data_IF_670355516161
#
_entry.id   IF_670355516161
#
_cell.length_a   1.000
_cell.length_b   1.000
_cell.length_c   1.000
_cell.angle_alpha   90.00
_cell.angle_beta   90.00
_cell.angle_gamma   90.00
#
_symmetry.space_group_name_H-M   'P 1'
#
loop_
_entity.id
_entity.type
_entity.pdbx_description
1 polymer ?
#
# COMPACT_ATOMS: atom_id res chain seq x y z
N UNK A 1 -8.28 7.24 8.46
CA UNK A 1 -7.29 5.96 9.02
C UNK A 1 -6.48 5.72 7.97
N UNK A 2 -6.53 5.92 7.01
CA UNK A 2 -5.09 5.72 5.50
C UNK A 2 -4.23 6.41 6.34
N UNK A 3 -4.05 7.45 6.83
CA UNK A 3 -2.77 8.33 7.45
C UNK A 3 -1.95 8.31 6.15
N UNK A 4 -2.47 8.92 5.32
CA UNK A 4 -1.65 9.39 3.77
C UNK A 4 -0.29 10.59 4.52
N UNK A 5 -0.69 11.09 5.35
CA UNK A 5 0.41 11.85 5.61
C UNK A 5 1.59 11.44 6.71
N UNK A 6 1.39 10.05 6.83
CA UNK A 6 2.41 9.44 7.68
C UNK A 6 4.41 9.47 7.05
N UNK A 7 4.21 9.48 5.71
CA UNK A 7 5.24 9.89 5.02
C UNK A 7 6.16 11.00 4.97
N UNK A 8 5.34 11.77 5.48
CA UNK A 8 5.50 13.30 6.01
C UNK A 8 5.93 13.92 7.27
N UNK A 9 6.49 12.78 7.84
CA UNK A 9 6.61 13.21 9.90
C UNK A 9 7.91 13.53 10.01
N UNK A 10 8.42 13.09 9.30
CA UNK A 10 10.48 13.68 9.36
C UNK A 10 10.49 14.09 7.45
N UNK A 11 10.28 15.50 6.84
CA UNK A 11 10.89 15.75 6.15
C UNK A 11 12.54 15.79 5.53
N UNK A 12 13.31 15.93 6.19
CA UNK A 12 14.51 16.09 6.48
C UNK A 12 15.02 14.83 6.09
N UNK A 13 14.42 13.86 6.92
CA UNK A 13 14.87 12.54 6.85
C UNK A 13 14.12 11.64 5.19
N UNK A 14 13.50 12.49 5.35
CA UNK A 14 12.63 11.50 3.96
C UNK A 14 13.59 11.91 2.75
N UNK A 15 14.12 13.40 2.78
CA UNK A 15 14.85 14.06 1.56
C UNK A 15 15.91 13.57 1.14
N UNK A 16 16.83 12.92 2.59
CA UNK A 16 18.09 12.60 2.77
C UNK A 16 17.85 11.18 2.54
N UNK A 17 16.92 10.03 2.11
CA UNK A 17 17.31 9.22 1.99
C UNK A 17 16.24 8.57 0.52
N UNK A 18 15.48 9.39 0.00
CA UNK A 18 14.96 9.52 -1.52
C UNK A 18 15.16 10.75 -2.54
N UNK A 19 16.10 11.52 -1.83
CA UNK A 19 16.46 12.56 -3.11
C UNK A 19 16.88 11.86 -4.41
N UNK A 20 16.62 12.21 -5.36
CA UNK A 20 16.77 11.11 -6.65
C UNK A 20 16.67 10.05 -6.84
N UNK A 21 15.90 9.15 -6.14
CA UNK A 21 15.82 7.65 -5.66
C UNK A 21 14.46 7.56 -5.88
N UNK A 22 13.38 8.41 -5.30
CA UNK A 22 12.08 8.00 -5.39
C UNK A 22 11.19 9.46 -5.74
N UNK A 23 10.22 8.87 -6.58
CA UNK A 23 9.08 9.68 -6.90
C UNK A 23 7.97 9.27 -5.65
N UNK A 24 7.23 10.10 -5.18
CA UNK A 24 5.66 9.47 -4.64
C UNK A 24 4.28 10.18 -4.93
N UNK A 25 3.57 9.45 -5.65
CA UNK A 25 2.37 9.76 -5.76
C UNK A 25 1.01 9.42 -5.20
N UNK A 26 0.57 10.61 -5.00
CA UNK A 26 -1.12 10.32 -4.32
C UNK A 26 -2.25 10.29 -5.18
N UNK A 27 -3.29 10.05 -5.08
CA UNK A 27 -4.79 9.92 -5.70
C UNK A 27 -5.67 9.46 -4.79
N UNK A 28 -6.93 10.06 -4.98
CA UNK A 28 -7.92 9.78 -4.07
C UNK A 28 -9.48 11.04 -4.57
N UNK A 29 -10.48 10.62 -3.75
CA UNK A 29 -11.27 11.76 -3.61
C UNK A 29 -11.93 11.92 -2.32
N UNK A 30 -12.37 13.08 -1.87
CA UNK A 30 -13.09 13.37 -0.45
C UNK A 30 -14.75 13.03 -1.20
N UNK A 31 -15.08 12.69 -0.49
CA UNK A 31 -17.14 13.13 -0.57
C UNK A 31 -17.18 14.71 0.08
N UNK A 32 -18.07 15.40 -1.18
CA UNK A 32 -18.10 16.85 -1.26
C UNK A 32 -18.53 16.95 0.38
N UNK A 33 -18.90 16.30 1.63
CA UNK A 33 -19.46 16.19 2.78
C UNK A 33 -18.21 16.02 3.94
N UNK A 34 -17.60 15.28 3.20
CA UNK A 34 -15.83 15.13 3.75
C UNK A 34 -14.96 16.26 3.91
N UNK A 35 -15.35 17.22 4.75
CA UNK A 35 -14.11 18.25 5.25
C UNK A 35 -12.91 17.63 5.84
N UNK A 36 -12.82 16.63 6.74
CA UNK A 36 -11.83 15.76 6.81
C UNK A 36 -10.58 15.20 5.83
N UNK A 37 -11.32 14.36 4.91
CA UNK A 37 -10.81 14.18 3.43
C UNK A 37 -10.03 15.23 2.73
N UNK A 38 -11.01 16.10 2.54
CA UNK A 38 -10.55 17.52 1.70
C UNK A 38 -9.51 18.16 2.64
N UNK A 39 -9.51 18.41 3.55
CA UNK A 39 -8.28 19.13 4.12
C UNK A 39 -6.96 18.08 4.25
N UNK A 40 -7.47 16.68 4.50
CA UNK A 40 -6.17 15.91 4.15
C UNK A 40 -5.32 15.96 2.72
N UNK A 41 -6.21 15.96 1.61
CA UNK A 41 -5.80 16.31 -0.11
C UNK A 41 -4.91 18.02 0.21
N UNK A 42 -5.62 18.59 0.66
CA UNK A 42 -4.72 20.03 0.87
C UNK A 42 -3.46 20.42 1.62
N UNK A 43 -3.71 19.09 2.77
CA UNK A 43 -2.27 18.75 3.67
C UNK A 43 -1.13 18.32 2.47
N UNK A 44 -1.47 17.30 2.03
CA UNK A 44 -0.54 16.79 0.90
C UNK A 44 -0.15 17.35 -0.15
N UNK A 45 -0.95 18.34 -0.63
CA UNK A 45 -0.73 19.68 -1.56
C UNK A 45 0.08 20.60 -1.01
N UNK A 46 0.01 20.69 0.24
CA UNK A 46 0.92 21.70 0.79
C UNK A 46 2.44 21.40 1.24
N UNK A 47 2.02 20.06 1.69
CA UNK A 47 3.48 19.48 2.43
C UNK A 47 4.17 19.02 1.40
N UNK A 48 3.77 18.72 -0.10
CA UNK A 48 4.57 18.73 -1.41
C UNK A 48 5.29 19.79 -1.68
N UNK A 49 5.16 21.32 -1.49
CA UNK A 49 6.20 22.47 -1.42
C UNK A 49 7.35 22.04 -0.92
N UNK A 50 7.39 21.19 0.13
CA UNK A 50 8.73 21.48 0.94
C UNK A 50 9.87 20.47 0.33
N UNK A 51 9.54 19.50 -0.76
CA UNK A 51 10.25 18.80 -1.30
C UNK A 51 10.39 19.08 -2.99
N UNK A 52 10.26 20.13 -3.14
CA UNK A 52 10.26 21.14 -4.45
C UNK A 52 12.09 21.03 -4.52
N UNK A 53 12.61 20.10 -5.70
CA UNK A 53 13.79 20.21 -5.71
C UNK A 53 14.84 18.98 -5.43
N UNK A 54 13.57 18.56 -4.30
CA UNK A 54 14.33 17.11 -3.67
C UNK A 54 13.96 15.95 -4.34
N UNK A 55 12.35 15.84 -3.91
CA UNK A 55 11.41 14.42 -4.26
C UNK A 55 10.64 14.94 -5.72
N UNK A 56 9.98 14.26 -6.22
CA UNK A 56 8.98 14.83 -6.91
C UNK A 56 8.03 13.95 -6.38
N UNK A 57 6.68 14.44 -5.35
CA UNK A 57 5.87 14.68 -4.92
C UNK A 57 4.68 14.51 -5.54
N UNK A 58 3.41 14.10 -6.65
CA UNK A 58 2.39 14.73 -7.03
C UNK A 58 1.24 13.72 -6.23
N UNK A 59 0.52 14.95 -6.67
CA UNK A 59 -1.14 14.18 -6.48
C UNK A 59 -2.08 14.56 -7.55
N UNK A 60 -2.66 13.17 -7.78
CA UNK A 60 -3.36 12.96 -9.37
C UNK A 60 -4.64 13.41 -8.87
N UNK A 61 -5.81 14.25 -9.47
CA UNK A 61 -7.00 14.87 -8.94
C UNK A 61 -8.37 13.67 -10.12
N UNK A 62 -8.82 13.75 -9.91
CA UNK A 62 -9.97 13.20 -10.19
C UNK A 62 -10.29 11.56 -10.86
N UNK A 63 -9.90 11.34 -9.48
CA UNK A 63 -9.50 9.71 -9.08
C UNK A 63 -10.94 8.99 -9.27
N UNK A 64 -10.61 7.87 -10.44
CA UNK A 64 -11.84 7.13 -11.19
C UNK A 64 -11.05 5.58 -11.31
N UNK A 65 -11.73 4.66 -12.26
CA UNK A 65 -11.36 3.06 -11.92
C UNK A 65 -10.40 3.47 -13.20
N UNK A 66 -10.14 4.23 -13.65
CA UNK A 66 -9.09 4.37 -15.21
C UNK A 66 -7.83 4.34 -14.71
N UNK A 67 -8.08 5.23 -13.75
CA UNK A 67 -6.70 5.72 -13.14
C UNK A 67 -6.75 4.96 -11.97
N UNK A 68 -7.14 4.23 -11.34
CA UNK A 68 -6.96 3.57 -10.51
C UNK A 68 -6.40 2.29 -10.93
N UNK A 69 -6.79 1.96 -11.92
CA UNK A 69 -6.23 0.83 -12.88
C UNK A 69 -4.92 0.98 -13.39
N UNK A 70 -4.40 2.23 -13.75
CA UNK A 70 -3.59 2.56 -13.79
C UNK A 70 -2.06 2.50 -12.87
N UNK A 71 -2.30 3.44 -12.17
CA UNK A 71 -1.65 3.46 -10.68
C UNK A 71 -1.25 1.99 -9.95
N UNK A 72 -1.91 1.18 -10.03
CA UNK A 72 -2.24 -0.12 -9.23
C UNK A 72 -1.05 -0.78 -10.37
N UNK A 73 -0.67 -0.41 -11.42
CA UNK A 73 0.01 -1.53 -12.08
C UNK A 73 1.02 -0.60 -12.64
N UNK A 74 0.90 0.43 -12.46
CA UNK A 74 2.37 1.43 -13.10
C UNK A 74 3.34 1.92 -11.95
N UNK A 75 3.05 2.03 -10.58
CA UNK A 75 3.88 2.41 -9.52
C UNK A 75 4.75 0.85 -9.15
N UNK A 76 6.38 1.16 -9.03
CA UNK A 76 7.06 0.22 -8.21
C UNK A 76 6.56 -0.69 -7.21
N UNK A 77 6.46 0.24 -6.09
CA UNK A 77 5.80 -0.06 -4.75
C UNK A 77 4.55 0.35 -4.30
N UNK A 78 3.72 -0.39 -3.96
CA UNK A 78 2.18 0.38 -3.12
C UNK A 78 2.79 0.33 -1.72
N UNK A 79 2.23 1.89 -1.21
CA UNK A 79 2.26 2.09 -0.05
C UNK A 79 1.35 2.43 0.81
N UNK A 80 0.82 1.47 1.47
CA UNK A 80 -0.30 1.82 3.02
C UNK A 80 -0.36 1.69 4.20
N UNK A 81 -0.53 2.87 4.46
CA UNK A 81 -0.78 3.18 6.25
C UNK A 81 -1.90 3.44 7.21
N UNK A 82 -2.45 1.99 7.11
CA UNK A 82 -3.64 2.29 7.70
C UNK A 82 -3.59 2.65 9.14
N UNK A 83 -4.53 2.79 9.91
CA UNK A 83 -4.56 3.09 11.42
C UNK A 83 -5.13 1.49 11.75
N UNK A 84 -4.02 0.76 12.65
CA UNK A 84 -4.77 -0.76 12.72
C UNK A 84 -5.92 -0.58 13.75
N UNK A 85 -7.17 -1.37 14.02
CA UNK A 85 -7.54 -2.44 12.70
C UNK A 85 -8.74 -2.26 11.81
N UNK A 86 -8.04 -0.67 11.16
CA UNK A 86 -9.54 0.24 10.64
C UNK A 86 -9.64 -0.65 9.08
N UNK A 87 -8.76 -1.55 8.45
CA UNK A 87 -8.44 -1.56 7.02
C UNK A 87 -8.99 -3.34 7.29
N UNK A 88 -10.52 -2.96 7.14
CA UNK A 88 -11.35 -4.44 6.85
C UNK A 88 -11.06 -5.52 5.55
N UNK A 89 -10.33 -4.66 4.60
CA UNK A 89 -9.40 -5.40 3.52
C UNK A 89 -8.24 -5.18 3.22
N UNK A 90 -8.34 -4.05 2.14
CA UNK A 90 -7.53 -3.49 1.35
C UNK A 90 -7.36 -3.75 0.19
N UNK A 91 -8.12 -3.97 -0.90
CA UNK A 91 -8.16 -4.59 -2.19
C UNK A 91 -7.73 -3.78 -2.71
N UNK A 92 -6.86 -2.34 -2.76
CA UNK A 92 -5.91 -1.77 -4.13
C UNK A 92 -4.37 -2.35 -3.70
N UNK A 93 -4.19 -2.67 -2.60
CA UNK A 93 -2.91 -3.40 -2.74
C UNK A 93 -2.84 -4.73 -3.14
N UNK A 94 -3.89 -5.41 -2.80
CA UNK A 94 -4.43 -6.81 -3.58
C UNK A 94 -4.34 -6.62 -5.42
N UNK A 95 -4.88 -5.79 -5.62
CA UNK A 95 -4.74 -4.62 -7.24
C UNK A 95 -3.27 -4.72 -7.71
N UNK A 96 -2.32 -4.27 -6.64
CA UNK A 96 -1.04 -3.81 -6.90
C UNK A 96 -0.29 -5.60 -7.24
N UNK A 97 -0.57 -5.60 -6.00
CA UNK A 97 0.09 -7.34 -6.26
C UNK A 97 0.28 -8.63 -7.14
N UNK A 98 -1.19 -8.46 -7.69
CA UNK A 98 -1.69 -8.93 -8.92
C UNK A 98 -1.33 -8.56 -10.19
N UNK A 99 -0.55 -7.22 -10.16
CA UNK A 99 0.08 -6.47 -11.10
C UNK A 99 1.91 -6.27 -11.05
N UNK A 100 2.40 -7.69 -9.91
CA UNK A 100 4.04 -7.55 -9.53
C UNK A 100 4.33 -6.33 -8.89
N UNK A 101 3.68 -5.33 -8.07
CA UNK A 101 3.80 -4.42 -7.51
C UNK A 101 3.64 -4.99 -6.25
N UNK A 102 5.45 -4.66 -5.19
CA UNK A 102 5.55 -5.45 -3.78
C UNK A 102 4.38 -4.30 -3.07
N UNK A 103 3.97 -4.61 -1.60
CA UNK A 103 3.34 -3.87 -0.85
C UNK A 103 4.18 -3.38 -0.01
N UNK A 104 4.58 -2.21 0.28
CA UNK A 104 5.16 -1.73 1.56
C UNK A 104 3.82 -1.11 2.44
N UNK A 105 3.37 -2.03 3.71
CA UNK A 105 2.21 -1.63 3.94
C UNK A 105 2.01 -2.25 5.23
N UNK A 106 1.41 -1.29 6.55
CA UNK A 106 1.19 -1.99 7.88
C UNK A 106 -0.12 -2.67 7.98
N UNK A 107 0.33 -4.03 8.42
CA UNK A 107 -0.14 -5.67 8.71
C UNK A 107 -1.71 -5.23 8.83
N UNK A 108 -2.58 -5.01 8.13
CA UNK A 108 -4.19 -4.73 8.47
C UNK A 108 -4.94 -5.23 7.45
N UNK A 109 -5.90 -5.95 7.37
CA UNK A 109 -6.83 -6.27 6.44
C UNK A 109 -6.28 -7.26 5.94
N UNK A 110 -5.90 -7.72 4.70
CA UNK A 110 -5.43 -8.55 3.75
C UNK A 110 -4.02 -8.88 4.11
N UNK A 111 -3.51 -8.02 4.55
CA UNK A 111 -1.74 -7.78 3.86
C UNK A 111 -1.48 -8.62 5.75
N UNK A 112 -2.28 -8.69 6.66
CA UNK A 112 -2.15 -9.50 7.91
C UNK A 112 -2.20 -10.94 7.33
N UNK A 113 -2.71 -11.13 6.48
CA UNK A 113 -2.61 -12.47 5.92
C UNK A 113 -1.43 -13.09 4.95
N UNK A 114 -1.52 -11.98 3.97
CA UNK A 114 -0.65 -12.41 3.02
C UNK A 114 0.89 -12.13 2.80
N UNK A 115 1.29 -10.79 3.48
CA UNK A 115 2.50 -10.63 3.92
C UNK A 115 3.67 -11.70 3.99
N UNK A 116 4.58 -12.11 3.69
CA UNK A 116 6.05 -12.45 3.55
C UNK A 116 7.10 -11.70 4.03
N UNK A 117 7.22 -10.99 4.94
CA UNK A 117 8.03 -9.59 5.02
C UNK A 117 9.34 -10.21 4.35
N UNK A 118 10.04 -9.43 3.54
CA UNK A 118 10.80 -9.16 2.46
C UNK A 118 11.33 -10.55 1.63
N UNK A 119 9.92 -10.76 1.67
CA UNK A 119 9.49 -11.81 0.15
C UNK A 119 8.82 -11.36 -1.01
N UNK A 120 7.69 -11.09 -0.25
CA UNK A 120 6.40 -10.24 -1.46
C UNK A 120 6.37 -8.65 -1.16
N UNK A 121 6.95 -8.43 -0.21
CA UNK A 121 6.62 -6.51 -0.10
C UNK A 121 7.04 -6.76 1.47
N UNK A 122 7.14 -5.61 2.29
CA UNK A 122 7.71 -5.43 3.40
C UNK A 122 6.12 -4.86 4.22
N UNK A 123 6.82 -5.67 5.70
CA UNK A 123 5.23 -5.19 6.95
C UNK A 123 6.28 -3.79 7.62
N UNK A 124 4.95 -2.71 7.52
CA UNK A 124 5.67 -1.61 8.49
C UNK A 124 4.72 -1.45 9.76
N UNK A 125 5.47 -1.30 10.94
CA UNK A 125 5.50 -0.92 11.96
C UNK A 125 5.31 -2.06 13.17
N UNK A 126 5.32 -1.78 14.28
CA UNK A 126 5.90 -2.96 15.28
C UNK A 126 3.93 -3.25 15.42
N UNK A 127 3.37 -4.74 15.24
CA UNK A 127 2.28 -5.50 15.57
C UNK A 127 2.07 -5.26 17.08
N UNK A 128 2.86 -4.90 17.88
CA UNK A 128 2.42 -5.13 19.47
C UNK A 128 2.41 -3.03 19.76
N UNK A 129 2.66 -2.57 18.91
CA UNK A 129 2.51 -0.82 19.62
C UNK A 129 1.70 -0.16 18.50
N UNK A 130 1.15 0.77 18.45
CA UNK A 130 -0.10 1.24 17.60
C UNK A 130 0.69 2.68 18.18
N UNK A 131 1.55 3.90 17.20
CA UNK A 131 2.39 4.56 17.22
C UNK A 131 2.28 5.47 15.65
N UNK A 132 1.70 6.74 15.63
CA UNK A 132 1.94 7.04 14.76
C UNK A 132 3.75 7.53 14.31
N UNK A 133 4.95 7.85 15.13
CA UNK A 133 5.78 8.01 15.41
C UNK A 133 6.76 6.55 15.11
N UNK A 134 6.22 5.65 16.11
CA UNK A 134 7.30 4.54 15.58
C UNK A 134 6.89 3.55 14.06
N UNK A 135 5.71 4.04 13.52
CA UNK A 135 5.41 3.61 12.15
C UNK A 135 6.06 4.24 11.40
N UNK A 136 5.93 5.44 11.26
CA UNK A 136 6.74 6.72 10.68
C UNK A 136 8.01 6.32 10.46
N UNK A 137 9.34 6.21 11.73
CA UNK A 137 10.09 5.43 11.93
C UNK A 137 10.54 4.26 11.11
N UNK A 138 9.80 3.53 11.75
CA UNK A 138 9.91 2.30 10.83
C UNK A 138 9.28 2.04 9.24
N UNK A 139 8.72 2.64 8.89
CA UNK A 139 8.41 2.98 7.27
C UNK A 139 9.64 3.72 6.82
N UNK A 140 10.42 4.48 7.57
CA UNK A 140 11.63 5.38 6.91
C UNK A 140 12.78 4.44 7.01
N UNK A 141 13.01 3.51 7.88
CA UNK A 141 14.50 1.87 7.94
C UNK A 141 13.84 1.58 7.12
N UNK A 142 12.45 0.95 6.60
CA UNK A 142 12.51 0.23 5.38
C UNK A 142 12.62 0.53 4.08
N UNK A 143 12.34 1.68 4.16
CA UNK A 143 12.58 2.46 2.40
C UNK A 143 13.85 2.60 2.54
N UNK A 144 14.52 3.00 3.37
CA UNK A 144 16.20 3.77 3.41
C UNK A 144 17.30 1.77 3.04
N UNK A 145 16.92 1.21 4.04
CA UNK A 145 17.48 0.20 4.42
C UNK A 145 16.81 -1.51 3.33
N UNK A 146 16.12 -1.61 2.71
CA UNK A 146 15.75 -2.26 1.98
C UNK A 146 14.35 -1.72 0.57
N UNK A 147 13.85 -1.20 0.67
CA UNK A 147 12.96 -0.61 -0.76
C UNK A 147 14.08 0.22 -1.74
N UNK A 148 14.46 0.85 -1.25
CA UNK A 148 15.31 1.78 -2.27
C UNK A 148 16.75 0.43 -2.71
N UNK A 149 17.67 -0.01 -1.93
CA UNK A 149 18.25 -1.17 -2.15
C UNK A 149 18.15 -2.23 -3.13
N UNK A 150 16.92 -2.73 -2.93
CA UNK A 150 16.25 -4.31 -3.20
C UNK A 150 15.81 -3.53 -4.55
N UNK A 151 15.56 -2.23 -4.76
CA UNK A 151 14.54 -1.74 -6.14
C UNK A 151 16.22 -1.23 -6.84
N UNK A 152 17.46 -1.12 -6.85
CA UNK A 152 18.22 -0.49 -7.73
C UNK A 152 19.60 -1.25 -7.28
N UNK A 153 19.44 -2.29 -7.16
CA UNK A 153 20.19 -3.72 -6.78
C UNK A 153 20.02 -4.54 -7.52
N UNK A 154 19.77 -6.14 -7.36
CA UNK A 154 20.01 -6.75 -8.68
C UNK A 154 18.88 -7.09 -8.85
N UNK A 155 18.35 -6.85 -10.25
CA UNK A 155 17.21 -6.92 -10.99
C UNK A 155 16.61 -8.14 -10.72
N UNK A 156 17.21 -9.56 -10.78
CA UNK A 156 16.59 -10.70 -10.40
C UNK A 156 16.25 -11.09 -9.27
N UNK A 157 16.82 -10.51 -8.36
CA UNK A 157 16.11 -9.87 -6.90
C UNK A 157 14.73 -9.50 -6.73
N UNK A 158 14.81 -8.50 -7.92
CA UNK A 158 13.77 -7.76 -7.59
C UNK A 158 12.60 -7.84 -8.36
N UNK A 159 12.68 -8.95 -9.68
CA UNK A 159 11.91 -9.80 -10.56
C UNK A 159 11.23 -10.93 -9.72
N UNK A 160 12.34 -11.50 -8.51
CA UNK A 160 11.86 -12.56 -7.92
C UNK A 160 10.32 -11.79 -6.39
N UNK A 161 11.17 -11.04 -6.56
CA UNK A 161 9.72 -10.13 -5.27
C UNK A 161 8.51 -9.99 -6.14
N UNK A 162 8.67 -9.00 -7.08
CA UNK A 162 8.04 -9.24 -7.90
C UNK A 162 6.79 -10.23 -8.62
N UNK A 163 7.62 -11.37 -8.70
CA UNK A 163 7.06 -12.86 -8.76
C UNK A 163 6.28 -13.07 -7.68
N UNK A 164 7.18 -13.20 -6.57
CA UNK A 164 6.11 -13.49 -5.39
C UNK A 164 5.09 -13.03 -5.08
N UNK A 165 4.87 -11.58 -5.57
CA UNK A 165 3.59 -10.51 -5.19
C UNK A 165 2.51 -11.27 -5.93
N UNK A 166 2.23 -11.43 -7.08
CA UNK A 166 1.77 -11.84 -7.97
C UNK A 166 1.28 -13.58 -7.10
N UNK A 167 2.09 -14.13 -6.90
CA UNK A 167 1.38 -15.20 -6.53
C UNK A 167 0.57 -14.99 -5.14
N UNK A 168 0.95 -14.32 -4.37
CA UNK A 168 0.19 -14.05 -3.28
C UNK A 168 -1.28 -13.44 -3.38
N UNK A 169 -1.39 -12.47 -4.52
CA UNK A 169 -2.49 -11.93 -5.04
C UNK A 169 -3.14 -12.82 -6.13
N UNK A 170 -2.57 -13.85 -6.27
CA UNK A 170 -3.42 -14.44 -7.10
C UNK A 170 -4.48 -15.45 -5.82
N UNK A 171 -3.76 -15.74 -4.91
CA UNK A 171 -4.89 -16.29 -3.32
C UNK A 171 -6.17 -15.12 -3.24
N UNK A 172 -6.34 -14.01 -3.73
CA UNK A 172 -6.50 -12.95 -2.58
C UNK A 172 -7.64 -12.52 -4.02
N UNK A 173 -7.85 -13.33 -5.39
CA UNK A 173 -9.16 -12.96 -5.83
C UNK A 173 -10.34 -13.46 -5.58
N UNK A 174 -11.59 -12.44 -6.45
CA UNK A 174 -12.55 -12.19 -6.36
C UNK A 174 -12.99 -13.69 -6.46
N UNK A 175 -12.62 -14.55 -7.74
CA UNK A 175 -12.66 -15.74 -8.26
C UNK A 175 -12.66 -16.85 -7.06
N UNK A 176 -11.86 -17.06 -6.42
CA UNK A 176 -11.14 -17.48 -5.19
C UNK A 176 -12.22 -17.74 -3.83
N UNK A 177 -12.10 -16.49 -3.71
CA UNK A 177 -13.42 -15.94 -2.63
C UNK A 177 -15.02 -16.65 -2.75
N UNK A 178 -15.50 -16.45 -4.11
CA UNK A 178 -16.95 -16.93 -4.69
C UNK A 178 -16.76 -18.64 -4.73
N UNK A 179 -15.80 -19.09 -4.85
CA UNK A 179 -15.55 -20.57 -4.87
C UNK A 179 -15.71 -20.96 -3.69
N UNK A 180 -14.75 -20.46 -2.94
CA UNK A 180 -15.23 -21.06 -1.63
C UNK A 180 -16.47 -20.32 -0.73
N UNK A 181 -16.73 -19.41 -0.60
CA UNK A 181 -18.13 -19.48 -0.44
C UNK A 181 -19.27 -20.47 -1.07
N UNK A 182 -19.47 -21.12 -1.95
CA UNK A 182 -19.61 -21.72 -2.88
C UNK A 182 -20.04 -23.14 -1.82
N UNK A 183 -18.52 -23.36 -2.53
CA UNK A 183 -18.43 -24.85 -1.33
C UNK A 183 -18.27 -25.10 0.07
N UNK A 184 -18.04 -23.90 0.61
CA UNK A 184 -17.92 -23.86 2.39
C UNK A 184 -20.16 -23.79 2.45
N UNK A 185 -20.22 -22.54 2.27
CA UNK A 185 -21.53 -22.07 2.69
C UNK A 185 -22.89 -22.69 1.51
N UNK A 186 -22.80 -22.81 0.28
CA UNK A 186 -23.78 -22.75 -0.39
C UNK A 186 -24.58 -23.97 -0.64
N UNK A 187 -23.26 -24.65 -1.16
CA UNK A 187 -23.78 -26.35 -0.88
C UNK A 187 -24.10 -27.09 -0.19
N UNK A 188 -23.18 -26.77 1.17
CA UNK A 188 -24.29 -27.14 2.42
C UNK A 188 -25.82 -26.75 3.09
N UNK A 189 -26.00 -25.73 2.33
CA UNK A 189 -27.23 -25.59 2.63
C UNK A 189 -28.23 -26.24 1.71
N UNK A 190 -27.80 -26.56 0.38
CA UNK A 190 -28.50 -27.34 0.08
C UNK A 190 -28.96 -29.23 0.16
N UNK A 191 -28.04 -29.57 1.16
CA UNK A 191 -27.98 -30.80 2.02
C UNK A 191 -28.75 -31.05 3.29
N UNK A 192 -29.26 -29.60 3.60
CA UNK A 192 -29.90 -29.46 5.04
C UNK A 192 -31.70 -29.22 4.89
N UNK A 193 -32.27 -29.31 3.30
CA UNK A 193 -33.51 -29.16 2.41
C UNK A 193 -33.99 -30.49 1.98
N UNK A 194 -33.02 -31.39 2.11
CA UNK A 194 -33.80 -32.51 1.87
C UNK A 194 -34.04 -33.70 3.48
#
# INVERSE_FOLDING_TARGET
YKRAQLIFKDVDRLIDIGKGKIQIIFSGKAHPKDEGGKSLIKNIIKSSKYFTGHIKIIYLENYNMWLGRLITSGVDVWLNTPLRPNEASGTSGMKASLNGVPNLSVLDGWWSEGCIDGINGWAVGNPNEISDESDADHLYNLIENNVIPSYYGDKDDWSTMMKESIKTGISYTSHRMVMDYNNQYYKLSLIHIS
#
